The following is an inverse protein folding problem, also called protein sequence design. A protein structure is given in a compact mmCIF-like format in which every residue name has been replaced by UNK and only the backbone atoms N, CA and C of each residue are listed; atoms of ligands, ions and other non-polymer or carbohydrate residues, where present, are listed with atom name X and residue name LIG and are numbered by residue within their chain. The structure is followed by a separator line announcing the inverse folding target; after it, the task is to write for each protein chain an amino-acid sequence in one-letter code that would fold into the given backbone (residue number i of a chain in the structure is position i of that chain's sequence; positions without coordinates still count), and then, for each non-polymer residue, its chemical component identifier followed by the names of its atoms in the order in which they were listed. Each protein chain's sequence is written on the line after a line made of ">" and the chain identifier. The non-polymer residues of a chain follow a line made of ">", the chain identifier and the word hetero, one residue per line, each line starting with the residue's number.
data_IF_599624255888
#
_entry.id   IF_599624255888
#
_cell.length_a   1.000
_cell.length_b   1.000
_cell.length_c   1.000
_cell.angle_alpha   90.00
_cell.angle_beta   90.00
_cell.angle_gamma   90.00
#
_symmetry.space_group_name_H-M   'P 1'
#
loop_
_entity.id
_entity.type
_entity.pdbx_description
1 polymer ?
#
# COMPACT_ATOMS: atom_id res chain seq x y z
N UNK A 1 2.25 4.68 23.63
CA UNK A 1 2.64 3.95 22.31
C UNK A 1 1.51 5.00 21.78
N UNK A 2 2.13 6.11 21.12
CA UNK A 2 0.73 7.04 20.60
C UNK A 2 0.51 5.95 19.12
N UNK A 3 -1.40 6.37 19.36
CA UNK A 3 -1.99 5.64 17.85
C UNK A 3 -2.00 6.49 16.56
N UNK A 4 -0.67 6.46 16.14
CA UNK A 4 -0.95 7.68 14.79
C UNK A 4 -2.38 7.51 14.64
N UNK A 5 -2.34 9.04 14.64
CA UNK A 5 -3.84 8.92 13.58
C UNK A 5 -4.17 8.45 12.65
N UNK A 6 -5.48 8.03 12.37
CA UNK A 6 -5.83 6.94 10.97
C UNK A 6 -6.05 8.55 9.90
N UNK A 7 -4.48 8.71 9.77
CA UNK A 7 -4.90 9.62 8.37
C UNK A 7 -5.24 9.24 6.92
N UNK A 8 -6.15 9.56 6.51
CA UNK A 8 -6.74 8.99 4.69
C UNK A 8 -5.80 9.11 4.42
N UNK A 9 -5.46 8.64 3.38
CA UNK A 9 -4.51 7.99 2.40
C UNK A 9 -4.47 9.42 1.68
N UNK A 10 -3.86 10.62 1.22
CA UNK A 10 -4.18 11.21 -0.15
C UNK A 10 -3.92 10.57 -1.26
N UNK A 11 -4.69 10.99 -2.32
CA UNK A 11 -4.62 10.91 -3.26
C UNK A 11 -3.53 10.74 -4.34
N UNK A 12 -2.89 11.84 -3.80
CA UNK A 12 -1.27 11.29 -4.61
C UNK A 12 -0.79 10.24 -3.57
N UNK A 13 -0.67 9.89 -2.13
CA UNK A 13 -0.17 9.10 -1.74
C UNK A 13 -0.54 7.63 -2.18
N UNK A 14 -1.77 7.41 -2.57
CA UNK A 14 -2.22 6.39 -3.13
C UNK A 14 -1.20 6.06 -4.58
N UNK A 15 -1.66 7.08 -5.23
CA UNK A 15 -0.90 7.00 -6.84
C UNK A 15 0.26 6.61 -6.73
N UNK A 16 0.85 7.18 -5.37
CA UNK A 16 2.73 7.05 -5.64
C UNK A 16 2.79 5.41 -5.53
N UNK A 17 2.14 4.71 -4.50
CA UNK A 17 2.18 3.94 -3.57
C UNK A 17 1.49 2.80 -4.92
N UNK A 18 0.34 3.25 -5.39
CA UNK A 18 -0.60 2.14 -6.68
C UNK A 18 0.63 1.70 -7.52
N UNK A 19 1.36 2.99 -8.20
CA UNK A 19 2.22 3.01 -9.26
C UNK A 19 3.88 2.38 -8.85
N UNK A 20 3.83 2.13 -7.67
CA UNK A 20 5.33 1.38 -7.26
C UNK A 20 5.03 -0.13 -7.21
N UNK A 21 3.77 -0.39 -6.60
CA UNK A 21 2.97 -1.53 -5.40
C UNK A 21 2.15 -2.30 -6.10
N UNK A 22 1.64 -1.55 -6.92
CA UNK A 22 0.40 -2.22 -8.21
C UNK A 22 0.71 -3.71 -9.00
N UNK A 23 2.11 -4.12 -9.17
CA UNK A 23 2.57 -4.79 -9.45
C UNK A 23 2.51 -6.19 -8.64
N UNK A 24 3.00 -5.56 -7.23
CA UNK A 24 2.79 -6.30 -5.96
C UNK A 24 1.02 -6.42 -5.67
N UNK A 25 0.39 -5.91 -5.78
CA UNK A 25 -1.03 -6.13 -5.70
C UNK A 25 -1.69 -7.03 -6.88
N UNK A 26 -1.64 -6.96 -7.75
CA UNK A 26 -2.30 -7.94 -8.82
C UNK A 26 -1.68 -9.17 -8.85
N UNK A 27 -0.17 -9.26 -8.70
CA UNK A 27 0.74 -10.81 -8.31
C UNK A 27 -0.13 -11.31 -7.01
N UNK A 28 -0.37 -10.33 -6.27
CA UNK A 28 -0.90 -10.73 -4.64
C UNK A 28 0.17 -10.62 -3.81
N UNK A 29 1.46 -10.60 -4.11
CA UNK A 29 2.49 -10.16 -3.32
C UNK A 29 2.30 -8.95 -2.33
N UNK A 30 2.61 -9.77 -1.17
CA UNK A 30 2.62 -8.28 0.21
C UNK A 30 4.23 -8.18 -0.07
N UNK A 31 4.93 -6.98 -0.20
CA UNK A 31 5.89 -6.01 -0.64
C UNK A 31 6.66 -6.35 0.98
N UNK A 32 8.00 -6.45 0.87
CA UNK A 32 8.62 -6.93 1.62
C UNK A 32 9.38 -5.46 2.79
N UNK A 33 9.79 -5.16 3.81
CA UNK A 33 10.42 -4.22 4.11
C UNK A 33 11.30 -2.97 3.06
N UNK A 34 11.98 -4.08 2.17
CA UNK A 34 12.98 -3.20 1.37
C UNK A 34 12.49 -2.27 0.16
N UNK A 35 10.69 -3.40 0.35
CA UNK A 35 10.48 -2.34 -0.99
C UNK A 35 9.55 -1.18 -1.05
N UNK A 36 8.85 -1.28 0.81
CA UNK A 36 8.16 -0.05 1.18
C UNK A 36 9.48 0.76 1.18
N UNK A 37 10.14 0.26 1.82
CA UNK A 37 11.39 1.56 2.29
C UNK A 37 11.90 2.01 0.77
N UNK A 38 12.18 1.34 -0.42
CA UNK A 38 11.91 2.66 -1.89
C UNK A 38 10.94 2.64 -2.20
N UNK A 39 9.57 2.12 -1.92
CA UNK A 39 8.46 3.43 -1.87
C UNK A 39 8.65 4.60 -1.49
N UNK A 40 8.62 4.53 0.06
CA UNK A 40 8.89 5.77 0.73
C UNK A 40 10.47 6.63 0.38
N UNK A 41 11.26 6.08 -0.19
CA UNK A 41 12.86 6.79 -0.71
C UNK A 41 12.24 7.19 -2.02
N UNK A 42 11.36 7.02 -2.98
CA UNK A 42 10.70 7.18 -4.02
C UNK A 42 9.90 8.54 -4.23
N UNK A 43 9.07 8.46 -3.03
CA UNK A 43 8.24 9.07 -2.90
C UNK A 43 8.15 10.35 -1.42
N UNK A 44 9.40 10.73 -1.35
CA UNK A 44 9.39 11.12 0.17
C UNK A 44 8.36 12.31 1.33
N UNK A 45 8.07 12.95 0.24
CA UNK A 45 7.35 13.82 -0.19
C UNK A 45 5.88 13.58 0.73
N UNK A 46 5.37 12.84 0.14
CA UNK A 46 3.70 12.11 0.14
C UNK A 46 4.00 11.16 1.37
N UNK A 47 5.07 10.26 1.36
CA UNK A 47 5.25 9.55 2.62
C UNK A 47 6.37 9.74 3.90
N UNK A 48 6.66 10.90 4.05
CA UNK A 48 7.17 11.88 4.97
C UNK A 48 6.79 11.47 6.50
N UNK A 49 5.24 11.15 6.75
CA UNK A 49 4.79 11.13 8.03
C UNK A 49 4.51 9.57 7.69
N UNK A 50 4.47 8.92 6.87
CA UNK A 50 3.85 7.07 6.67
C UNK A 50 5.23 6.20 7.12
N UNK A 51 4.95 5.43 8.34
CA UNK A 51 6.20 4.43 8.42
C UNK A 51 5.67 3.21 7.28
N UNK A 52 6.73 2.28 7.37
CA UNK A 52 6.48 1.12 6.08
C UNK A 52 5.36 0.28 6.93
N UNK A 53 4.92 0.06 8.00
CA UNK A 53 3.86 -0.40 8.58
C UNK A 53 2.82 -0.34 7.86
N UNK A 54 2.70 0.92 8.03
CA UNK A 54 0.65 1.82 7.70
C UNK A 54 1.17 1.20 5.47
N UNK A 55 2.35 1.56 5.41
CA UNK A 55 2.12 1.30 3.99
C UNK A 55 2.01 -0.52 3.74
N UNK A 56 2.59 -1.35 4.11
CA UNK A 56 2.48 -2.45 4.45
C UNK A 56 0.89 -3.20 4.68
N UNK A 57 0.29 -2.62 5.82
CA UNK A 57 -1.17 -2.90 6.27
C UNK A 57 -2.36 -2.48 4.79
N UNK A 58 -2.05 -1.18 4.71
CA UNK A 58 -2.60 -0.61 3.13
C UNK A 58 -2.28 -1.42 1.76
N UNK A 59 -1.49 -2.17 1.84
CA UNK A 59 -1.02 -3.39 0.48
C UNK A 59 -1.87 -4.37 0.90
N UNK A 60 -1.37 -4.77 2.01
CA UNK A 60 -2.14 -6.06 2.40
C UNK A 60 -4.16 -6.11 2.30
N UNK A 61 -4.17 -4.96 2.49
CA UNK A 61 -5.77 -4.49 2.38
C UNK A 61 -6.38 -4.42 1.36
N UNK A 62 -5.62 -3.92 0.12
CA UNK A 62 -5.52 -3.63 -1.44
C UNK A 62 -5.90 -5.13 -2.03
N UNK A 63 -4.58 -6.01 -1.64
CA UNK A 63 -4.71 -7.21 -2.28
C UNK A 63 -5.66 -7.68 -1.53
N UNK A 64 -6.05 -8.14 -0.14
CA UNK A 64 -7.33 -8.81 0.22
C UNK A 64 -8.47 -8.46 -0.39
N UNK A 65 -8.82 -7.68 -0.86
CA UNK A 65 -9.95 -6.47 -1.48
C UNK A 65 -9.93 -7.28 -3.38
N UNK A 66 -8.39 -7.05 -3.56
CA UNK A 66 -8.63 -7.34 -5.14
C UNK A 66 -8.78 -8.78 -5.19
N UNK A 67 -8.08 -9.75 -4.12
CA UNK A 67 -8.77 -11.39 -4.23
C UNK A 67 -10.24 -11.32 -4.44
N UNK A 68 -10.63 -10.69 -3.53
CA UNK A 68 -12.24 -10.79 -3.25
C UNK A 68 -12.88 -10.43 -4.58
N UNK A 69 -12.46 -9.14 -4.99
CA UNK A 69 -13.64 -8.81 -6.33
C UNK A 69 -13.17 -10.01 -7.10
N UNK A 70 -11.89 -10.66 -7.66
CA UNK A 70 -11.39 -11.53 -8.29
C UNK A 70 -11.87 -12.89 -8.30
N UNK A 71 -12.17 -13.03 -6.92
CA UNK A 71 -13.52 -14.35 -6.70
C UNK A 71 -14.80 -13.85 -7.32
N UNK A 72 -15.46 -12.89 -6.78
CA UNK A 72 -16.65 -12.27 -7.14
C UNK A 72 -16.68 -12.04 -9.21
N UNK A 73 -16.11 -12.18 -9.55
CA UNK A 73 -15.97 -11.74 -10.91
C UNK A 73 -16.00 -13.37 -11.53
N UNK A 74 -15.67 -14.39 -10.89
CA UNK A 74 -15.25 -15.97 -11.67
C UNK A 74 -17.17 -16.46 -11.58
N UNK A 75 -18.02 -16.10 -10.52
CA UNK A 75 -19.24 -16.44 -10.56
C UNK A 75 -20.40 -15.53 -11.32
#
# INVERSE_FOLDING_TARGET
>A
VSRCPKRKWTEEEVKAVDNKLLDCITSGRVPGKRQCEDCIRSAPVLLKHRTWESVKFYIKKRITAFKRECEKRKK
#
